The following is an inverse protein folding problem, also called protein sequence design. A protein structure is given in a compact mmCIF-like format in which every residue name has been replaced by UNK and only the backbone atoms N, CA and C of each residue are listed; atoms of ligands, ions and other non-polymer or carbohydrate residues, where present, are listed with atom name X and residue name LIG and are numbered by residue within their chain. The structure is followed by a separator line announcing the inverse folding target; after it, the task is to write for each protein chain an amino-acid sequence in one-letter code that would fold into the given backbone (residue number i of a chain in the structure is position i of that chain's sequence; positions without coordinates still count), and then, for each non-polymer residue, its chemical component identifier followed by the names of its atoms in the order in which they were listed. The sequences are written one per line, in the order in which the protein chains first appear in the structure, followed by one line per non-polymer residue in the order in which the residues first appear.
data_IF_721628505750
#
_entry.id   IF_721628505750
#
_cell.length_a   1.000
_cell.length_b   1.000
_cell.length_c   1.000
_cell.angle_alpha   90.00
_cell.angle_beta   90.00
_cell.angle_gamma   90.00
#
_symmetry.space_group_name_H-M   'P 1'
#
loop_
_entity.id
_entity.type
_entity.pdbx_description
1 polymer ?
#
# COMPACT_ATOMS: atom_id res chain seq x y z
N UNK A 1 26.48 -36.94 -6.59
CA UNK A 1 25.84 -35.99 -5.90
C UNK A 1 24.61 -35.50 -6.08
N UNK A 2 23.90 -36.51 -5.75
CA UNK A 2 21.89 -36.29 -6.31
C UNK A 2 20.96 -35.25 -5.60
N UNK A 3 21.05 -34.11 -6.49
CA UNK A 3 20.16 -32.90 -6.33
C UNK A 3 18.62 -33.38 -5.88
N UNK A 4 18.60 -33.30 -4.58
CA UNK A 4 16.99 -33.71 -4.20
C UNK A 4 15.98 -32.98 -4.45
N UNK A 5 15.19 -33.24 -5.57
CA UNK A 5 14.22 -31.89 -5.87
C UNK A 5 13.20 -32.32 -4.88
N UNK A 6 12.98 -31.06 -4.45
CA UNK A 6 12.28 -29.98 -3.36
C UNK A 6 10.98 -30.75 -3.60
N UNK A 7 10.21 -31.39 -2.61
CA UNK A 7 8.75 -31.58 -2.70
C UNK A 7 8.00 -30.43 -2.80
N UNK A 8 6.21 -30.63 -4.21
CA UNK A 8 5.65 -29.61 -4.29
C UNK A 8 5.18 -29.27 -2.88
N UNK A 9 5.29 -27.89 -2.37
CA UNK A 9 4.53 -27.29 -0.88
C UNK A 9 3.15 -26.78 -1.28
N UNK A 10 2.14 -27.18 -0.76
CA UNK A 10 0.69 -27.21 -0.91
C UNK A 10 0.53 -25.10 -0.67
N UNK A 11 0.25 -24.22 -1.71
CA UNK A 11 0.75 -22.94 -1.96
C UNK A 11 -1.16 -22.48 -1.98
N UNK A 12 -1.79 -23.17 -1.91
CA UNK A 12 -3.83 -22.94 -2.24
C UNK A 12 -3.87 -21.90 -1.54
N UNK A 13 -3.14 -21.97 -0.14
CA UNK A 13 -3.80 -20.22 0.70
C UNK A 13 -2.81 -19.15 0.46
N UNK A 14 -1.69 -19.24 -0.22
CA UNK A 14 -0.94 -18.32 -0.34
C UNK A 14 -1.63 -17.62 -1.98
N UNK A 15 -1.84 -18.41 -3.07
CA UNK A 15 -2.82 -18.19 -3.86
C UNK A 15 -4.21 -17.95 -3.96
N UNK A 16 -5.02 -17.87 -3.11
CA UNK A 16 -5.63 -17.37 -2.88
C UNK A 16 -5.96 -16.15 -2.33
N UNK A 17 -4.81 -15.36 -1.63
CA UNK A 17 -4.61 -14.25 -0.90
C UNK A 17 -3.98 -13.65 -2.01
N UNK A 18 -3.42 -13.87 -3.13
CA UNK A 18 -2.65 -13.35 -4.44
C UNK A 18 -4.10 -12.81 -5.10
N UNK A 19 -5.08 -13.60 -5.57
CA UNK A 19 -6.05 -13.55 -6.42
C UNK A 19 -7.26 -11.93 -5.36
N UNK A 20 -7.23 -12.49 -4.08
CA UNK A 20 -7.84 -11.04 -3.23
C UNK A 20 -7.24 -9.89 -3.27
N UNK A 21 -6.11 -10.02 -3.39
CA UNK A 21 -4.94 -8.93 -3.14
C UNK A 21 -5.04 -8.03 -4.94
N UNK A 22 -5.49 -8.79 -5.87
CA UNK A 22 -5.63 -8.34 -7.23
C UNK A 22 -6.55 -7.65 -7.39
N UNK A 23 -8.18 -8.55 -6.89
CA UNK A 23 -9.17 -8.17 -7.25
C UNK A 23 -9.65 -6.84 -6.33
N UNK A 24 -9.08 -6.74 -5.26
CA UNK A 24 -9.69 -5.39 -4.23
C UNK A 24 -8.91 -4.33 -4.33
N UNK A 25 -7.02 -4.62 -5.04
CA UNK A 25 -5.95 -3.33 -6.39
C UNK A 25 -7.34 -3.17 -6.93
N UNK A 26 -7.72 -3.60 -7.94
CA UNK A 26 -8.47 -3.16 -9.27
C UNK A 26 -9.86 -2.51 -8.73
N UNK A 27 -10.62 -3.01 -7.61
CA UNK A 27 -11.78 -2.29 -7.36
C UNK A 27 -11.32 -0.56 -6.96
N UNK A 28 -10.00 -0.94 -5.77
CA UNK A 28 -9.20 0.55 -5.34
C UNK A 28 -8.79 1.50 -6.52
N UNK A 29 -8.47 1.10 -7.45
CA UNK A 29 -8.14 2.19 -8.87
C UNK A 29 -9.72 2.53 -9.38
N UNK A 30 -10.87 1.57 -9.63
CA UNK A 30 -11.50 1.91 -10.60
C UNK A 30 -13.10 2.73 -9.34
N UNK A 31 -12.63 2.24 -8.14
CA UNK A 31 -13.44 3.54 -7.56
C UNK A 31 -12.22 4.85 -7.04
N UNK A 32 -11.11 4.99 -7.40
CA UNK A 32 -10.45 5.84 -6.90
C UNK A 32 -10.10 6.55 -5.54
N UNK A 33 -10.27 5.62 -5.00
CA UNK A 33 -10.50 5.89 -2.99
C UNK A 33 -9.43 6.92 -2.83
N UNK A 34 -8.03 6.26 -3.45
CA UNK A 34 -6.91 7.36 -2.57
C UNK A 34 -6.51 8.43 -3.41
N UNK A 35 -7.32 9.17 -4.45
CA UNK A 35 -7.33 10.31 -4.79
C UNK A 35 -8.01 11.43 -3.65
N UNK A 36 -6.91 11.93 -3.31
CA UNK A 36 -7.57 13.64 -2.20
C UNK A 36 -7.36 14.45 -2.62
N UNK A 37 -8.75 15.18 -2.79
CA UNK A 37 -8.91 16.97 -3.26
C UNK A 37 -8.61 17.69 -2.00
N UNK A 38 -7.67 19.00 -2.52
CA UNK A 38 -8.04 19.96 -1.23
C UNK A 38 -9.43 20.43 -0.68
N UNK A 39 -9.61 20.35 0.85
CA UNK A 39 -10.65 20.90 0.94
C UNK A 39 -11.13 22.60 0.28
N UNK A 40 -12.58 22.47 -0.07
CA UNK A 40 -12.86 23.90 -0.45
C UNK A 40 -12.27 25.08 0.83
N UNK A 41 -12.49 26.06 0.74
CA UNK A 41 -11.58 27.59 1.45
C UNK A 41 -12.65 27.29 2.77
N UNK A 42 -12.65 27.10 4.17
CA UNK A 42 -13.42 27.02 5.07
C UNK A 42 -13.76 25.92 5.95
N UNK A 43 -13.90 24.71 4.65
CA UNK A 43 -14.23 23.54 5.13
C UNK A 43 -13.29 22.32 5.50
N UNK A 44 -12.69 22.23 6.59
CA UNK A 44 -11.91 21.76 7.55
C UNK A 44 -12.26 20.58 8.61
N UNK A 45 -13.14 20.04 7.58
CA UNK A 45 -13.95 18.72 8.93
C UNK A 45 -12.96 17.51 9.04
N UNK A 46 -12.85 17.32 10.08
CA UNK A 46 -11.89 15.90 10.60
C UNK A 46 -10.34 16.61 10.37
N UNK A 47 -9.93 17.54 9.67
CA UNK A 47 -8.21 17.71 9.94
C UNK A 47 -8.01 17.05 9.02
N UNK A 48 -6.37 17.47 8.54
CA UNK A 48 -5.63 17.00 7.11
C UNK A 48 -4.41 16.29 7.56
N UNK A 49 -4.02 15.06 7.25
CA UNK A 49 -2.40 14.44 7.51
C UNK A 49 -1.48 15.01 6.15
N UNK A 50 -0.59 14.86 5.89
CA UNK A 50 0.38 15.06 4.65
C UNK A 50 1.57 14.49 4.90
N UNK A 51 1.96 13.27 4.39
CA UNK A 51 2.90 12.08 4.26
C UNK A 51 4.12 12.23 2.94
N UNK A 52 4.92 12.20 3.04
CA UNK A 52 5.92 11.99 2.44
C UNK A 52 6.99 10.75 2.16
N UNK A 53 7.56 10.44 1.18
CA UNK A 53 8.64 9.44 1.56
C UNK A 53 9.57 10.33 0.20
N UNK A 54 10.81 9.95 0.68
CA UNK A 54 11.79 10.23 -0.35
C UNK A 54 11.72 9.42 -1.52
N UNK A 55 11.39 9.97 -2.70
CA UNK A 55 11.44 9.23 -3.95
C UNK A 55 12.92 9.08 -4.20
N UNK A 56 12.89 7.41 -4.45
CA UNK A 56 14.11 6.54 -4.77
C UNK A 56 14.68 6.51 -5.64
N UNK A 57 16.49 6.51 -5.75
CA UNK A 57 16.64 6.65 -7.02
C UNK A 57 16.23 5.22 -8.00
N UNK A 58 16.05 5.77 -9.45
CA UNK A 58 15.84 4.57 -10.32
C UNK A 58 16.77 3.57 -11.22
N UNK A 59 18.03 3.62 -10.49
CA UNK A 59 18.91 2.83 -10.85
C UNK A 59 18.81 1.36 -10.41
N UNK A 60 17.50 0.89 -10.20
CA UNK A 60 17.16 0.00 -9.46
C UNK A 60 15.79 -0.66 -9.51
N UNK A 61 15.79 -1.89 -8.78
CA UNK A 61 14.67 -2.59 -8.51
C UNK A 61 14.37 -1.83 -6.95
N UNK A 62 13.03 -1.63 -6.27
CA UNK A 62 12.87 -1.45 -5.02
C UNK A 62 12.64 -2.65 -3.95
N UNK A 63 14.08 -2.94 -3.39
CA UNK A 63 14.16 -3.75 -3.13
C UNK A 63 13.57 -3.82 -1.23
N UNK A 64 13.59 -5.06 -0.30
CA UNK A 64 12.67 -4.95 0.98
C UNK A 64 13.29 -3.40 1.78
N UNK A 65 14.17 -3.11 1.99
CA UNK A 65 14.56 -2.08 2.49
C UNK A 65 13.75 -0.42 2.11
N UNK A 66 13.21 -0.44 0.61
CA UNK A 66 12.46 0.44 0.60
C UNK A 66 11.18 0.43 0.90
N UNK A 67 10.49 -0.91 0.90
CA UNK A 67 9.02 -1.54 1.31
C UNK A 67 9.02 -1.45 3.20
N UNK A 68 10.24 -1.67 3.78
CA UNK A 68 10.22 -1.15 5.05
C UNK A 68 10.23 0.03 5.45
N UNK A 69 10.72 1.26 4.75
CA UNK A 69 11.05 2.27 4.95
C UNK A 69 9.59 3.35 4.89
N UNK A 70 8.96 2.84 3.72
CA UNK A 70 7.32 3.12 2.94
C UNK A 70 6.39 2.84 3.98
N UNK A 71 6.41 1.49 4.68
CA UNK A 71 5.48 0.85 5.07
C UNK A 71 5.25 1.92 6.26
N UNK A 72 6.15 2.56 7.37
CA UNK A 72 6.20 3.25 8.05
C UNK A 72 4.86 4.56 7.98
N UNK A 73 5.03 5.10 6.90
CA UNK A 73 4.10 6.11 6.45
C UNK A 73 2.53 5.60 5.93
N UNK A 74 2.74 4.40 5.23
CA UNK A 74 1.59 3.21 4.54
C UNK A 74 0.63 3.68 5.90
N UNK A 75 1.05 2.91 6.76
CA UNK A 75 0.18 2.38 8.18
C UNK A 75 -0.24 4.03 8.95
N UNK A 76 0.51 4.75 8.83
CA UNK A 76 0.32 6.48 9.40
C UNK A 76 -1.03 6.88 8.54
N UNK A 77 -1.01 6.93 7.24
CA UNK A 77 -1.71 7.27 6.36
C UNK A 77 -3.23 6.38 6.70
N UNK A 78 -3.17 4.97 6.41
CA UNK A 78 -4.26 4.03 6.94
C UNK A 78 -5.00 4.61 8.28
N UNK A 79 -4.33 4.61 8.91
CA UNK A 79 -4.63 4.73 10.61
C UNK A 79 -5.41 6.43 10.39
N UNK A 80 -4.94 7.48 10.23
CA UNK A 80 -5.49 8.80 10.32
C UNK A 80 -6.56 8.83 9.28
N UNK A 81 -6.90 8.28 8.06
CA UNK A 81 -8.06 8.09 7.31
C UNK A 81 -9.07 7.35 8.32
N UNK A 82 -8.69 6.56 8.91
CA UNK A 82 -9.56 5.63 9.94
C UNK A 82 -10.15 6.49 10.55
N UNK A 83 -9.29 7.70 10.78
CA UNK A 83 -9.98 8.78 12.27
C UNK A 83 -10.83 10.23 11.40
N UNK A 84 -11.02 10.11 10.23
CA UNK A 84 -11.62 10.89 9.36
C UNK A 84 -10.81 12.11 8.63
N UNK A 85 -9.45 11.82 8.68
CA UNK A 85 -8.61 13.00 7.92
C UNK A 85 -8.83 12.98 7.01
N UNK A 86 -8.35 14.09 6.26
CA UNK A 86 -8.18 14.06 4.72
C UNK A 86 -6.58 13.68 4.35
N UNK A 87 -6.39 12.57 3.66
CA UNK A 87 -4.75 11.84 4.01
C UNK A 87 -3.95 12.28 2.43
N UNK A 88 -3.12 12.96 2.63
CA UNK A 88 -2.32 13.20 1.36
C UNK A 88 -0.77 12.32 1.14
#
# INVERSE_FOLDING_TARGET
MFIRAAQPHNTAKRDFLREVETRIQAKWEAEKIFEANAPAEGCVDGGKFFGTFPYPYMNGLLHLGHAFSISKLVFACAYERMRGKNVL
#
